data_IF_800598081087
#
_entry.id   IF_800598081087
#
_cell.length_a   1.000
_cell.length_b   1.000
_cell.length_c   1.000
_cell.angle_alpha   90.00
_cell.angle_beta   90.00
_cell.angle_gamma   90.00
#
_symmetry.space_group_name_H-M   'P 1'
#
loop_
_entity.id
_entity.type
_entity.pdbx_description
1 polymer ?
#
# COMPACT_ATOMS: atom_id res chain seq x y z
N UNK A 1 19.90 5.69 -4.91
CA UNK A 1 20.32 4.98 -3.55
C UNK A 1 19.49 4.27 -2.84
N UNK A 2 18.98 3.41 -2.32
CA UNK A 2 18.23 2.81 -1.39
C UNK A 2 18.49 3.40 -0.22
N UNK A 3 18.12 3.74 0.88
CA UNK A 3 18.26 3.77 2.46
C UNK A 3 17.24 3.06 2.94
N UNK A 4 17.41 1.54 3.23
CA UNK A 4 16.87 0.74 3.90
C UNK A 4 16.50 0.80 5.19
N UNK A 5 15.42 0.99 5.38
CA UNK A 5 15.37 1.59 7.25
C UNK A 5 15.23 0.40 8.30
N UNK A 6 15.20 -0.79 7.59
CA UNK A 6 15.55 -1.83 8.26
C UNK A 6 17.16 -2.25 8.49
N UNK A 7 18.08 -1.57 7.32
CA UNK A 7 19.50 -1.57 7.98
C UNK A 7 19.46 -0.18 8.80
N UNK A 8 18.69 0.90 8.82
CA UNK A 8 19.58 2.10 9.25
C UNK A 8 18.86 2.46 10.68
N UNK A 9 17.57 2.19 10.99
CA UNK A 9 16.91 1.89 12.59
C UNK A 9 16.78 0.64 13.09
N UNK A 10 18.07 -0.14 12.93
CA UNK A 10 18.21 -1.60 13.41
C UNK A 10 17.92 -1.85 14.56
N UNK A 11 19.01 -0.71 15.59
CA UNK A 11 18.86 -1.14 16.95
C UNK A 11 18.11 -0.60 18.15
N UNK A 12 17.16 -0.27 17.65
CA UNK A 12 15.79 0.64 17.79
C UNK A 12 15.40 2.05 17.52
N UNK A 13 14.52 2.18 18.29
CA UNK A 13 13.99 3.39 18.16
C UNK A 13 14.62 4.61 18.39
N UNK A 14 14.46 5.83 17.59
CA UNK A 14 15.31 6.68 17.24
C UNK A 14 16.84 6.70 17.02
N UNK A 15 17.67 5.03 17.05
CA UNK A 15 18.98 4.79 16.75
C UNK A 15 18.98 4.52 15.14
N UNK A 16 19.86 5.78 14.91
CA UNK A 16 20.11 5.49 13.52
C UNK A 16 21.75 5.68 12.81
N UNK A 17 22.34 4.40 12.04
CA UNK A 17 23.30 4.00 11.88
C UNK A 17 23.45 4.34 9.99
N UNK A 18 24.16 5.34 9.58
CA UNK A 18 24.15 5.81 8.68
C UNK A 18 25.78 5.84 7.82
N UNK A 19 26.49 5.15 9.00
CA UNK A 19 27.92 4.95 8.36
C UNK A 19 28.08 4.03 7.03
N UNK A 20 27.33 2.92 7.05
CA UNK A 20 27.46 2.23 5.74
C UNK A 20 26.94 3.37 4.39
N UNK A 21 25.94 4.39 4.64
CA UNK A 21 25.75 5.10 3.29
C UNK A 21 26.26 6.12 3.52
N UNK A 22 27.02 6.65 4.45
CA UNK A 22 28.06 8.04 4.81
C UNK A 22 29.13 7.87 3.31
N UNK A 23 29.76 6.82 3.36
CA UNK A 23 31.34 6.76 2.03
C UNK A 23 29.99 7.17 1.13
N UNK A 24 29.77 6.44 0.53
CA UNK A 24 28.50 6.83 -0.66
C UNK A 24 28.11 8.00 -0.87
N UNK A 25 27.36 8.41 -0.28
CA UNK A 25 27.00 10.26 0.01
C UNK A 25 28.16 10.95 -0.15
N UNK A 26 29.64 11.33 0.58
CA UNK A 26 30.60 11.79 0.21
C UNK A 26 31.71 11.20 -1.40
N UNK A 27 31.54 10.36 -1.64
CA UNK A 27 31.95 10.15 -3.23
C UNK A 27 30.52 10.80 -4.12
N UNK A 28 29.59 10.56 -4.09
CA UNK A 28 28.53 10.98 -4.95
C UNK A 28 29.15 12.90 -5.07
N UNK A 29 28.63 13.40 -3.82
CA UNK A 29 29.13 14.54 -3.82
C UNK A 29 30.52 15.01 -4.12
N UNK A 30 31.92 14.25 -4.12
CA UNK A 30 33.14 14.81 -4.58
C UNK A 30 32.78 14.75 -5.78
N UNK A 31 32.07 13.71 -6.72
CA UNK A 31 32.10 14.08 -8.03
C UNK A 31 30.83 14.91 -8.67
N UNK A 32 30.25 15.99 -7.57
CA UNK A 32 29.38 16.87 -8.04
C UNK A 32 28.10 16.41 -8.74
N UNK A 33 28.07 14.73 -8.53
CA UNK A 33 26.53 14.54 -9.18
C UNK A 33 25.70 14.28 -7.79
N UNK A 34 24.41 14.22 -8.90
CA UNK A 34 22.92 14.25 -7.60
C UNK A 34 22.59 12.88 -7.48
N UNK A 35 22.29 13.21 -6.22
CA UNK A 35 21.96 12.38 -5.30
C UNK A 35 20.39 12.13 -5.23
N UNK A 36 19.88 10.78 -5.53
CA UNK A 36 18.75 10.11 -5.45
C UNK A 36 18.55 9.21 -4.76
N UNK A 37 17.73 9.60 -2.99
CA UNK A 37 17.73 8.42 -2.11
C UNK A 37 15.99 7.71 -2.15
N UNK A 38 16.19 6.75 -1.83
CA UNK A 38 14.77 6.13 -2.08
C UNK A 38 14.76 5.55 -0.76
N UNK A 39 13.58 6.12 0.14
CA UNK A 39 13.36 5.12 1.80
C UNK A 39 12.27 4.70 1.45
N UNK A 40 13.10 3.10 1.49
CA UNK A 40 11.91 2.22 1.34
C UNK A 40 11.24 1.75 3.37
N UNK A 41 10.27 1.97 3.62
CA UNK A 41 9.59 1.26 4.46
C UNK A 41 9.14 0.06 4.63
N UNK A 42 9.65 -0.73 3.66
CA UNK A 42 9.24 -1.89 3.69
C UNK A 42 10.34 -3.28 3.53
N UNK A 43 9.99 -4.09 3.83
CA UNK A 43 11.32 -5.26 3.67
C UNK A 43 11.27 -5.95 2.21
N UNK A 44 12.97 -5.97 2.03
CA UNK A 44 13.58 -6.60 0.80
C UNK A 44 13.50 -8.27 0.72
N UNK A 45 13.28 -8.79 -0.16
CA UNK A 45 13.53 -10.16 -0.13
C UNK A 45 12.33 -11.10 -0.60
N UNK A 46 11.49 -10.57 -1.01
CA UNK A 46 9.96 -11.35 -1.33
C UNK A 46 9.22 -11.06 -2.71
N UNK A 47 9.96 -10.24 -3.47
CA UNK A 47 9.51 -9.61 -4.47
C UNK A 47 10.58 -10.23 -6.11
N UNK A 48 9.64 -10.79 -6.92
CA UNK A 48 10.45 -10.65 -8.29
C UNK A 48 12.21 -9.70 -8.69
N UNK A 49 12.96 -10.52 -8.35
CA UNK A 49 14.07 -9.82 -8.54
C UNK A 49 15.28 -9.74 -7.37
N UNK A 50 14.36 -9.95 -6.32
CA UNK A 50 15.14 -9.42 -5.15
C UNK A 50 16.41 -10.33 -4.96
N UNK A 51 17.97 -10.29 -4.78
CA UNK A 51 19.00 -11.10 -4.85
C UNK A 51 19.26 -11.10 -3.13
N UNK A 52 18.67 -10.25 -2.45
CA UNK A 52 19.03 -10.37 -1.03
C UNK A 52 17.78 -10.02 -0.04
N UNK A 53 17.92 -10.41 0.90
CA UNK A 53 16.87 -10.35 2.38
C UNK A 53 17.13 -9.26 3.40
N UNK A 54 16.40 -8.08 3.40
CA UNK A 54 16.55 -6.89 4.47
C UNK A 54 15.13 -6.84 5.12
N UNK A 55 15.12 -7.27 6.05
CA UNK A 55 13.54 -7.39 6.82
C UNK A 55 13.54 -5.97 7.71
N UNK A 56 12.29 -6.16 7.99
CA UNK A 56 11.92 -4.69 9.00
C UNK A 56 12.78 -5.16 10.05
N UNK A 57 12.61 -3.96 10.95
CA UNK A 57 13.37 -3.98 12.34
C UNK A 57 13.04 -4.92 13.17
N UNK A 58 13.56 -6.14 13.86
CA UNK A 58 13.31 -6.64 14.75
C UNK A 58 12.07 -5.88 16.35
N UNK A 59 12.29 -4.60 16.80
CA UNK A 59 11.01 -4.03 17.71
C UNK A 59 10.40 -3.79 16.71
N UNK A 60 10.01 -3.71 15.69
CA UNK A 60 8.93 -3.22 14.87
C UNK A 60 7.96 -5.00 14.29
N UNK A 61 8.56 -5.57 14.29
CA UNK A 61 8.11 -6.95 13.67
C UNK A 61 7.44 -7.44 15.28
N UNK A 62 8.00 -6.80 16.87
CA UNK A 62 7.70 -7.25 18.04
C UNK A 62 6.40 -6.27 18.29
N UNK A 63 6.19 -5.30 17.57
CA UNK A 63 5.36 -4.36 17.93
C UNK A 63 4.02 -4.70 17.11
N UNK A 64 4.03 -5.44 15.36
CA UNK A 64 3.61 -6.20 14.93
C UNK A 64 2.67 -7.27 15.80
N UNK A 65 3.54 -7.82 16.52
CA UNK A 65 3.56 -9.38 17.13
C UNK A 65 2.13 -8.95 18.60
N UNK A 66 2.64 -7.64 19.28
CA UNK A 66 1.61 -7.22 19.98
C UNK A 66 0.31 -6.92 18.86
N UNK A 67 0.40 -6.15 18.19
CA UNK A 67 -1.08 -5.28 17.70
C UNK A 67 -0.66 -5.60 16.04
N UNK A 68 -1.39 -6.72 15.85
CA UNK A 68 -1.27 -7.66 14.16
C UNK A 68 -2.58 -6.62 13.92
N UNK A 69 -3.28 -5.85 13.76
CA UNK A 69 -3.98 -5.00 13.11
C UNK A 69 -3.27 -3.98 12.49
N UNK A 70 -1.90 -3.73 12.65
CA UNK A 70 -0.66 -2.77 12.43
C UNK A 70 -0.42 -3.21 10.77
N UNK A 71 -0.50 -4.45 10.10
CA UNK A 71 -0.47 -4.58 8.60
C UNK A 71 -1.33 -4.72 8.46
N UNK A 72 -1.39 -4.89 6.19
CA UNK A 72 -2.25 -5.48 5.96
C UNK A 72 -2.84 -7.09 6.13
N UNK A 73 -4.18 -7.04 5.94
CA UNK A 73 -4.72 -8.53 5.89
C UNK A 73 -5.56 -8.77 5.31
N UNK A 74 -5.15 -9.93 4.34
CA UNK A 74 -6.40 -10.23 3.11
C UNK A 74 -7.48 -10.91 3.58
N UNK A 75 -8.53 -11.02 2.93
CA UNK A 75 -9.75 -12.03 3.63
C UNK A 75 -9.95 -13.17 4.15
N UNK A 76 -8.77 -14.00 3.85
CA UNK A 76 -8.66 -14.95 4.54
C UNK A 76 -7.59 -15.18 5.89
N UNK A 77 -7.09 -13.92 6.48
CA UNK A 77 -6.39 -13.55 7.75
C UNK A 77 -5.22 -13.28 7.35
N UNK A 78 -4.54 -13.16 6.43
CA UNK A 78 -2.86 -13.42 6.33
C UNK A 78 -2.53 -12.15 5.70
N UNK A 79 -1.04 -12.10 6.74
CA UNK A 79 -1.07 -10.24 7.03
C UNK A 79 0.24 -10.61 6.04
N UNK A 80 0.45 -9.25 6.06
CA UNK A 80 1.84 -9.15 5.03
C UNK A 80 2.53 -7.59 5.78
N UNK A 81 3.58 -7.79 6.53
CA UNK A 81 4.61 -7.29 7.62
C UNK A 81 5.51 -6.21 6.88
N UNK A 82 5.37 -6.61 5.16
CA UNK A 82 6.33 -4.98 4.40
C UNK A 82 5.87 -3.87 4.14
N UNK A 83 5.30 -3.40 5.31
CA UNK A 83 4.51 -1.95 5.37
C UNK A 83 4.57 -1.59 6.52
N UNK A 84 5.49 -0.34 6.89
CA UNK A 84 5.32 0.39 8.26
C UNK A 84 5.76 1.82 7.73
N UNK A 85 5.46 2.47 8.82
CA UNK A 85 5.39 3.95 8.61
C UNK A 85 5.87 4.86 10.03
N UNK A 86 6.38 6.39 9.68
CA UNK A 86 7.62 7.57 10.27
C UNK A 86 9.28 7.07 10.42
N UNK A 87 9.69 8.18 10.37
CA UNK A 87 9.64 9.09 10.36
C UNK A 87 11.67 9.61 9.66
N UNK A 88 12.01 10.57 9.32
CA UNK A 88 13.54 10.72 9.29
C UNK A 88 13.50 12.19 9.12
N UNK A 89 14.50 12.59 9.36
CA UNK A 89 15.25 14.54 8.90
C UNK A 89 16.55 14.48 9.03
N UNK A 90 16.79 15.41 8.33
CA UNK A 90 17.96 16.19 7.27
C UNK A 90 19.06 15.77 6.63
N UNK A 91 18.83 16.07 5.00
CA UNK A 91 20.55 15.86 4.41
C UNK A 91 20.32 16.41 3.10
N UNK A 92 21.05 17.66 2.64
CA UNK A 92 21.50 17.82 1.13
C UNK A 92 20.66 18.20 -0.15
N UNK A 93 20.41 19.02 -1.00
CA UNK A 93 19.89 18.66 -2.23
C UNK A 93 19.59 17.91 -2.71
N UNK A 94 18.63 16.63 -2.34
CA UNK A 94 18.23 15.36 -3.18
C UNK A 94 16.94 15.00 -3.41
N UNK A 95 16.79 14.09 -4.27
CA UNK A 95 15.39 13.77 -4.63
C UNK A 95 15.00 12.86 -3.36
N UNK A 96 13.84 12.73 -2.97
CA UNK A 96 13.88 11.77 -1.89
C UNK A 96 12.31 11.08 -2.16
N UNK A 97 12.49 9.75 -2.61
CA UNK A 97 11.01 9.19 -2.97
C UNK A 97 10.65 8.54 -1.44
N UNK A 98 9.49 9.05 -1.16
CA UNK A 98 8.80 8.89 -0.26
C UNK A 98 8.23 7.09 -0.34
N UNK A 99 8.20 6.36 0.50
CA UNK A 99 7.86 4.69 0.73
C UNK A 99 6.30 4.77 0.99
N UNK A 100 5.14 4.64 0.37
CA UNK A 100 3.95 4.80 0.43
C UNK A 100 3.28 3.23 0.47
N UNK A 101 3.79 2.02 0.60
CA UNK A 101 3.40 0.80 0.40
C UNK A 101 4.43 -0.49 0.16
N UNK A 102 4.23 -0.96 -0.38
CA UNK A 102 4.39 -2.74 -0.75
C UNK A 102 5.53 -2.04 -2.07
N UNK A 103 6.91 -2.11 -2.11
CA UNK A 103 8.01 -2.38 -2.78
C UNK A 103 7.90 -0.58 -3.02
N UNK A 104 7.24 0.28 -2.16
CA UNK A 104 7.75 1.41 -1.92
C UNK A 104 6.16 2.40 -2.39
N UNK A 105 5.69 1.46 -3.24
CA UNK A 105 4.49 2.08 -4.35
C UNK A 105 3.23 2.41 -3.20
N UNK A 106 2.77 3.89 -3.92
CA UNK A 106 1.53 3.60 -3.09
C UNK A 106 0.71 2.61 -4.10
N UNK A 107 0.19 1.92 -3.39
CA UNK A 107 -1.12 0.43 -3.35
C UNK A 107 -1.40 -0.56 -2.33
N UNK A 108 -2.39 -1.12 -2.55
CA UNK A 108 -2.38 -2.56 -1.79
C UNK A 108 -1.67 -3.27 -2.01
N UNK A 109 -0.90 -4.38 -1.08
CA UNK A 109 -0.40 -5.89 -1.14
C UNK A 109 -1.97 -6.41 -1.70
N UNK A 110 -2.15 -6.33 -3.41
CA UNK A 110 -3.20 -7.07 -3.66
C UNK A 110 -3.00 -8.31 -4.82
N UNK A 111 -1.36 -8.39 -4.98
CA UNK A 111 -0.75 -9.46 -5.60
C UNK A 111 0.47 -10.04 -4.73
N UNK A 112 0.68 -10.41 -3.48
CA UNK A 112 2.22 -11.06 -3.01
C UNK A 112 2.67 -12.06 -3.35
N UNK A 113 3.72 -12.42 -3.46
CA UNK A 113 4.35 -13.34 -3.81
C UNK A 113 4.83 -14.81 -2.91
N UNK A 114 4.83 -14.41 -1.82
CA UNK A 114 5.44 -15.55 -0.74
C UNK A 114 4.81 -16.42 -0.56
N UNK A 115 3.63 -16.86 -0.85
CA UNK A 115 2.70 -17.94 -0.51
C UNK A 115 2.26 -18.73 -1.66
N UNK A 116 2.79 -18.90 -2.88
CA UNK A 116 2.07 -19.41 -4.00
C UNK A 116 0.82 -19.09 -4.42
N UNK A 117 0.22 -17.72 -4.44
CA UNK A 117 -0.88 -17.22 -4.08
C UNK A 117 -0.81 -16.26 -5.45
N UNK A 118 0.00 -16.42 -6.67
CA UNK A 118 0.08 -15.91 -7.82
C UNK A 118 -0.19 -16.83 -9.06
N UNK A 119 -1.19 -16.44 -9.89
CA UNK A 119 -1.15 -16.32 -11.66
C UNK A 119 -0.71 -15.42 -12.03
N UNK A 120 0.25 -15.27 -12.50
CA UNK A 120 0.92 -13.73 -13.23
C UNK A 120 -0.67 -12.45 -13.81
N UNK A 121 -1.19 -13.18 -14.35
CA UNK A 121 -2.75 -12.56 -14.65
C UNK A 121 -3.96 -12.37 -13.77
N UNK A 122 -3.85 -12.98 -12.71
CA UNK A 122 -4.86 -13.21 -11.74
C UNK A 122 -5.40 -11.51 -11.11
N UNK A 123 -6.82 -11.95 -10.76
CA UNK A 123 -7.27 -10.74 -10.45
C UNK A 123 -6.93 -9.83 -9.07
N UNK A 124 -6.08 -10.22 -8.25
CA UNK A 124 -5.39 -10.22 -7.22
C UNK A 124 -6.52 -10.23 -6.30
N UNK A 125 -6.24 -9.57 -4.80
CA UNK A 125 -7.29 -9.67 -3.28
C UNK A 125 -7.66 -8.08 -2.92
N UNK A 126 -9.02 -7.72 -2.41
CA UNK A 126 -9.42 -6.46 -1.97
C UNK A 126 -8.79 -7.13 -0.52
N UNK A 127 -7.05 -5.89 -0.42
CA UNK A 127 -7.04 -5.75 1.09
C UNK A 127 -7.29 -4.62 1.10
N UNK A 128 -7.53 -4.82 2.53
CA UNK A 128 -7.24 -3.70 3.83
C UNK A 128 -6.85 -3.53 4.93
N UNK A 129 -6.35 -2.80 6.19
CA UNK A 129 -6.15 -2.82 7.44
C UNK A 129 -7.15 -3.18 8.17
N UNK A 130 -7.61 -4.57 8.69
CA UNK A 130 -8.43 -4.49 9.95
C UNK A 130 -9.35 -3.53 10.09
N UNK A 131 -8.65 -2.01 10.80
CA UNK A 131 -9.17 -1.24 12.00
C UNK A 131 -10.03 -0.24 10.57
N UNK A 132 -9.20 -0.03 9.56
CA UNK A 132 -10.21 0.41 8.51
C UNK A 132 -11.74 -0.49 8.13
N UNK A 133 -11.71 -1.57 8.19
CA UNK A 133 -12.46 -2.68 8.07
C UNK A 133 -13.42 -2.19 8.77
N UNK A 134 -13.58 -1.80 10.22
CA UNK A 134 -14.38 -1.56 11.30
C UNK A 134 -14.71 -0.48 11.06
N UNK A 135 -14.45 0.74 10.30
CA UNK A 135 -14.69 1.82 9.73
C UNK A 135 -15.98 1.74 9.00
N UNK A 136 -15.39 1.37 7.77
CA UNK A 136 -16.83 0.45 6.90
C UNK A 136 -17.97 0.40 7.74
N UNK A 137 -17.72 -0.46 8.38
CA UNK A 137 -19.25 -0.98 9.41
C UNK A 137 -19.57 0.25 10.11
N UNK A 138 -18.75 1.11 10.15
CA UNK A 138 -19.85 2.24 11.39
C UNK A 138 -20.28 2.92 10.09
N UNK A 139 -19.22 3.27 9.15
CA UNK A 139 -20.14 4.63 7.72
C UNK A 139 -21.33 4.00 7.14
N UNK A 140 -21.65 2.63 7.06
CA UNK A 140 -22.36 2.04 6.27
C UNK A 140 -23.61 2.33 7.21
N UNK A 141 -23.50 1.65 8.71
CA UNK A 141 -24.32 2.09 10.17
C UNK A 141 -25.23 3.35 9.86
N UNK A 142 -24.14 4.28 10.31
CA UNK A 142 -24.40 5.22 9.52
C UNK A 142 -25.20 6.54 8.23
N UNK A 143 -24.87 5.50 6.99
CA UNK A 143 -25.64 6.38 5.77
C UNK A 143 -26.91 4.64 6.15
N UNK A 144 -27.11 4.00 6.22
CA UNK A 144 -28.49 3.48 6.76
C UNK A 144 -29.28 4.03 7.39
N UNK A 145 -28.42 4.38 8.11
CA UNK A 145 -29.88 5.15 9.22
C UNK A 145 -30.47 6.43 8.33
N UNK A 146 -29.63 7.34 7.51
CA UNK A 146 -29.64 8.43 6.65
C UNK A 146 -30.81 8.56 5.91
N UNK A 147 -30.96 6.48 5.36
CA UNK A 147 -32.10 6.19 4.02
C UNK A 147 -32.48 4.99 4.40
N UNK A 148 -34.05 5.46 5.40
CA UNK A 148 -35.24 4.24 4.93
C UNK A 148 -35.51 3.82 3.63
N UNK A 149 -34.79 2.76 3.35
CA UNK A 149 -35.18 1.58 2.29
C UNK A 149 -34.53 1.02 2.05
N UNK A 150 -33.88 0.25 2.78
CA UNK A 150 -33.12 -1.49 1.76
C UNK A 150 -33.43 -2.50 2.70
N UNK A 151 -33.80 -3.40 2.85
CA UNK A 151 -33.94 -4.19 3.65
C UNK A 151 -32.86 -5.91 2.89
N UNK A 152 -32.55 -5.08 1.95
CA UNK A 152 -31.80 -5.96 1.19
C UNK A 152 -30.09 -6.00 1.22
N UNK A 153 -29.35 -5.34 1.90
CA UNK A 153 -28.25 -4.81 2.37
C UNK A 153 -27.55 -5.66 3.36
N UNK A 154 -28.21 -6.48 4.24
CA UNK A 154 -27.87 -7.24 5.74
C UNK A 154 -26.59 -8.58 4.80
N UNK A 155 -26.25 -8.78 3.70
CA UNK A 155 -24.65 -9.28 3.06
C UNK A 155 -24.02 -8.17 3.50
N UNK A 156 -22.94 -8.38 4.22
CA UNK A 156 -21.51 -7.70 4.06
C UNK A 156 -21.39 -7.53 5.38
N UNK A 157 -20.68 -8.01 6.12
CA UNK A 157 -19.94 -7.30 7.61
C UNK A 157 -18.62 -7.24 7.22
N UNK A 158 -17.92 -7.63 6.00
CA UNK A 158 -16.49 -6.76 5.65
C UNK A 158 -16.46 -6.39 3.90
N UNK A 159 -15.39 -6.61 3.71
CA UNK A 159 -15.45 -6.31 2.12
C UNK A 159 -16.32 -7.21 0.81
N UNK A 160 -16.50 -7.19 -0.43
CA UNK A 160 -17.34 -7.67 -0.77
C UNK A 160 -16.56 -9.45 -1.11
N UNK A 161 -17.42 -9.79 -0.26
CA UNK A 161 -17.34 -11.36 -0.26
C UNK A 161 -17.39 -12.09 -1.39
N UNK A 162 -18.02 -11.64 -2.73
CA UNK A 162 -17.97 -12.13 -4.05
C UNK A 162 -16.75 -11.84 -4.63
N UNK A 163 -15.99 -11.18 -4.58
CA UNK A 163 -14.88 -10.58 -4.85
C UNK A 163 -13.40 -11.68 -5.48
N UNK A 164 -14.06 -13.00 -5.60
CA UNK A 164 -13.10 -14.23 -5.78
C UNK A 164 -11.48 -13.87 -5.25
N UNK A 165 -10.58 -14.62 -4.81
CA UNK A 165 -9.25 -14.99 -4.48
C UNK A 165 -8.44 -14.55 -5.45
N UNK A 166 -7.20 -14.59 -5.26
CA UNK A 166 -5.79 -14.03 -5.72
C UNK A 166 -5.64 -14.33 -7.33
N UNK A 167 -5.96 -16.09 -7.52
CA UNK A 167 -6.16 -16.44 -8.87
C UNK A 167 -6.95 -16.31 -9.84
N UNK A 168 -8.16 -15.76 -9.30
CA UNK A 168 -9.45 -16.20 -10.14
C UNK A 168 -8.98 -15.05 -11.38
N UNK A 169 -10.19 -14.75 -12.61
CA UNK A 169 -9.65 -13.92 -13.87
C UNK A 169 -11.34 -13.36 -13.28
N UNK A 170 -11.54 -12.51 -13.83
CA UNK A 170 -12.58 -11.36 -13.50
C UNK A 170 -14.50 -12.14 -13.83
N UNK A 171 -14.08 -12.49 -14.85
CA UNK A 171 -15.04 -13.33 -15.26
C UNK A 171 -15.50 -14.35 -14.17
N UNK A 172 -14.80 -14.91 -12.89
CA UNK A 172 -14.76 -16.14 -12.16
C UNK A 172 -15.66 -15.36 -10.89
N UNK A 173 -15.90 -14.29 -11.02
CA UNK A 173 -16.06 -13.70 -9.55
C UNK A 173 -17.63 -12.80 -9.87
N UNK A 174 -18.46 -12.80 -8.92
CA UNK A 174 -19.92 -11.93 -9.05
C UNK A 174 -19.81 -10.45 -9.03
N UNK A 175 -18.60 -10.60 -8.35
CA UNK A 175 -18.47 -9.19 -7.86
C UNK A 175 -17.21 -8.16 -9.32
N UNK A 176 -17.05 -8.73 -10.02
CA UNK A 176 -16.22 -8.49 -10.74
C UNK A 176 -16.77 -8.62 -12.37
N UNK A 177 -17.64 -9.40 -12.67
CA UNK A 177 -18.15 -9.56 -13.19
C UNK A 177 -19.13 -8.25 -14.29
N UNK A 178 -19.83 -8.39 -15.46
CA UNK A 178 -20.28 -7.20 -15.93
C UNK A 178 -21.28 -6.85 -15.08
N UNK A 179 -21.39 -5.10 -15.09
CA UNK A 179 -22.45 -4.27 -14.24
C UNK A 179 -21.93 -3.99 -13.02
N UNK A 180 -20.71 -4.60 -12.24
CA UNK A 180 -20.51 -4.51 -10.88
C UNK A 180 -20.58 -2.54 -10.09
N UNK A 181 -20.47 -1.88 -11.61
CA UNK A 181 -20.24 -0.22 -10.93
C UNK A 181 -21.79 0.29 -11.49
N UNK A 182 -22.76 -0.29 -11.94
CA UNK A 182 -23.83 0.36 -12.11
C UNK A 182 -25.20 -0.46 -11.36
N UNK A 183 -24.95 -2.02 -11.52
CA UNK A 183 -26.21 -2.85 -10.74
C UNK A 183 -25.53 -2.58 -9.00
N UNK A 184 -24.43 -1.87 -8.30
CA UNK A 184 -24.51 -2.18 -7.00
C UNK A 184 -23.85 -0.70 -6.64
N UNK A 185 -25.13 -0.28 -5.97
CA UNK A 185 -24.67 0.86 -5.28
C UNK A 185 -23.52 0.92 -4.44
N UNK A 186 -23.78 -0.43 -3.77
CA UNK A 186 -22.77 -0.80 -2.79
C UNK A 186 -21.27 -1.05 -3.22
N UNK A 187 -20.88 -1.91 -4.12
CA UNK A 187 -19.40 -1.65 -4.93
C UNK A 187 -19.16 -0.60 -5.37
N UNK A 188 -19.76 0.64 -5.80
CA UNK A 188 -19.47 1.69 -6.14
C UNK A 188 -19.00 2.33 -4.98
N UNK A 189 -19.47 2.32 -4.12
CA UNK A 189 -19.44 2.97 -2.04
C UNK A 189 -18.17 2.10 -1.98
N UNK A 190 -17.97 1.12 -1.86
CA UNK A 190 -16.72 0.21 -1.31
C UNK A 190 -15.72 1.11 -1.85
N UNK A 191 -15.57 0.65 -3.49
CA UNK A 191 -14.24 0.92 -4.50
C UNK A 191 -14.32 2.32 -4.25
N UNK A 192 -14.82 3.08 -3.60
CA UNK A 192 -14.86 4.70 -3.73
C UNK A 192 -14.38 5.00 -2.47
N UNK A 193 -14.70 4.26 -1.05
CA UNK A 193 -14.13 4.24 -0.14
C UNK A 193 -12.68 3.47 0.18
N UNK A 194 -12.51 2.70 -0.44
CA UNK A 194 -11.26 1.63 -0.42
C UNK A 194 -9.91 2.33 -1.25
N UNK A 195 -10.29 3.08 -2.63
CA UNK A 195 -9.25 4.16 -3.17
C UNK A 195 -8.90 5.17 -2.46
N UNK A 196 -10.40 5.95 -1.49
CA UNK A 196 -10.00 7.23 -0.87
C UNK A 196 -8.83 6.80 -0.08
N UNK A 197 -9.52 5.80 0.81
CA UNK A 197 -7.94 5.40 1.85
C UNK A 197 -6.81 5.03 1.76
N UNK A 198 -6.63 4.75 0.68
CA UNK A 198 -5.23 4.93 0.05
C UNK A 198 -4.74 5.53 -0.26
N UNK A 199 -5.75 7.04 -0.96
CA UNK A 199 -4.76 8.59 -0.89
C UNK A 199 -5.20 9.34 -0.14
N UNK A 200 -5.99 9.04 1.23
CA UNK A 200 -6.08 9.38 2.77
C UNK A 200 -4.74 8.94 3.14
N UNK A 201 -4.01 7.95 3.08
CA UNK A 201 -2.53 7.25 3.38
C UNK A 201 -1.46 8.05 2.79
N UNK A 202 -1.73 8.39 1.40
CA UNK A 202 -0.42 8.95 0.43
C UNK A 202 -0.37 10.40 0.87
N UNK A 203 -1.40 10.99 1.29
CA UNK A 203 -1.15 12.23 1.46
C UNK A 203 -1.05 12.39 2.88
N UNK A 204 -0.64 11.86 3.65
CA UNK A 204 -0.32 11.92 5.27
C UNK A 204 1.13 11.61 5.27
N UNK A 205 1.41 10.63 4.18
CA UNK A 205 2.63 10.24 4.38
C UNK A 205 3.73 11.26 3.57
N UNK A 206 3.16 12.04 2.80
CA UNK A 206 3.81 13.37 1.74
C UNK A 206 3.78 14.28 2.60
N UNK A 207 2.45 14.40 2.97
CA UNK A 207 2.36 15.76 4.06
C UNK A 207 3.83 15.61 5.22
N UNK A 208 3.75 14.16 6.10
CA UNK A 208 4.74 14.20 7.01
C UNK A 208 6.17 14.63 6.33
N UNK A 209 6.43 14.16 4.67
CA UNK A 209 7.33 13.94 4.49
C UNK A 209 7.76 15.45 3.97
N UNK A 210 6.99 16.59 3.46
CA UNK A 210 7.12 17.58 3.23
C UNK A 210 7.39 18.53 4.24
N UNK A 211 6.39 18.36 5.39
CA UNK A 211 6.69 18.92 6.71
C UNK A 211 8.14 18.60 7.14
N UNK A 212 8.75 17.55 6.88
CA UNK A 212 10.18 17.22 7.59
C UNK A 212 11.16 17.96 6.73
N UNK A 213 11.76 18.14 5.19
CA UNK A 213 12.37 18.20 4.39
C UNK A 213 11.73 20.04 3.73
N UNK A 214 10.96 20.63 4.44
CA UNK A 214 10.85 22.08 4.22
C UNK A 214 12.22 22.35 4.31
N UNK A 215 12.58 23.72 3.47
CA UNK A 215 13.16 24.04 3.50
C UNK A 215 14.89 23.63 3.44
N UNK A 216 14.51 22.83 3.17
CA UNK A 216 16.17 21.68 2.56
C UNK A 216 16.50 21.46 1.04
N UNK A 217 15.78 22.33 0.37
CA UNK A 217 16.03 22.12 -0.96
C UNK A 217 15.53 20.76 -1.77
N UNK A 218 15.25 19.79 -0.90
CA UNK A 218 14.98 18.54 -1.71
C UNK A 218 13.95 18.46 -2.60
N UNK A 219 14.32 17.87 -3.48
CA UNK A 219 12.48 17.57 -4.11
C UNK A 219 12.18 15.67 -3.38
N UNK A 220 10.79 16.23 -3.66
CA UNK A 220 10.03 14.74 -3.17
C UNK A 220 9.52 14.11 -4.26
N UNK A 221 9.44 12.78 -4.35
CA UNK A 221 8.54 12.04 -5.46
C UNK A 221 8.20 10.76 -4.48
N UNK A 222 6.92 10.17 -5.14
CA UNK A 222 6.29 9.37 -4.96
C UNK A 222 5.97 8.15 -6.02
N UNK A 223 6.16 6.63 -5.90
CA UNK A 223 5.68 5.77 -6.58
C UNK A 223 4.79 5.46 -6.95
N UNK A 224 4.21 5.24 -7.82
CA UNK A 224 2.65 4.55 -7.98
C UNK A 224 3.04 3.14 -9.13
N UNK A 225 2.15 2.37 -9.07
CA UNK A 225 2.60 0.90 -9.72
C UNK A 225 2.13 1.11 -11.12
N UNK A 226 2.89 0.01 -12.00
CA UNK A 226 2.56 0.31 -12.98
C UNK A 226 1.45 -1.42 -12.98
N UNK A 227 0.41 -1.24 -12.85
CA UNK A 227 -1.21 -2.88 -12.80
C UNK A 227 -1.49 -2.30 -13.98
N UNK A 228 -0.71 -3.89 -14.92
CA UNK A 228 -1.53 -3.20 -16.16
C UNK A 228 -1.80 -4.30 -17.03
N UNK A 229 -1.87 -5.52 -16.18
CA UNK A 229 -2.94 -6.27 -16.51
C UNK A 229 -4.31 -6.66 -16.53
N UNK A 230 -5.25 -7.06 -17.04
CA UNK A 230 -6.71 -6.53 -16.79
C UNK A 230 -7.48 -5.33 -17.63
N UNK A 231 -6.17 -4.47 -18.04
CA UNK A 231 -6.29 -2.65 -18.26
C UNK A 231 -7.29 -2.90 -19.16
N UNK A 232 -7.41 -3.84 -20.37
CA UNK A 232 -8.22 -3.76 -21.15
C UNK A 232 -9.83 -4.56 -20.96
N UNK A 233 -9.83 -5.11 -19.83
CA UNK A 233 -11.18 -5.78 -19.61
C UNK A 233 -12.05 -4.82 -18.96
N UNK A 234 -13.65 -4.94 -18.55
CA UNK A 234 -14.32 -3.87 -18.58
C UNK A 234 -14.21 -3.80 -17.03
N UNK A 235 -13.54 -4.33 -16.32
CA UNK A 235 -13.48 -3.73 -14.76
C UNK A 235 -12.07 -3.63 -14.33
N UNK A 236 -11.28 -3.58 -15.06
CA UNK A 236 -9.28 -3.13 -15.04
C UNK A 236 -9.37 -3.80 -13.33
N UNK A 237 -9.49 -4.89 -13.07
CA UNK A 237 -9.90 -6.17 -11.61
C UNK A 237 -8.72 -5.80 -10.50
N UNK A 238 -7.11 -5.93 -12.01
CA UNK A 238 -6.24 -5.64 -11.09
C UNK A 238 -5.83 -4.15 -10.36
N UNK A 239 -5.82 -3.03 -11.32
CA UNK A 239 -5.90 -1.63 -10.86
C UNK A 239 -7.00 -1.47 -9.47
N UNK A 240 -8.23 -2.39 -9.64
CA UNK A 240 -9.14 -2.10 -8.57
C UNK A 240 -8.91 -2.77 -6.87
N UNK A 241 -8.08 -3.68 -6.83
CA UNK A 241 -7.64 -4.36 -6.36
C UNK A 241 -6.19 -4.00 -5.59
N UNK A 242 -5.53 -3.30 -6.72
CA UNK A 242 -4.59 -2.29 -6.11
C UNK A 242 -5.01 -0.86 -5.56
N UNK A 243 -6.15 -1.22 -5.43
CA UNK A 243 -6.68 0.74 -5.24
C UNK A 243 -7.02 1.85 -5.99
N UNK A 244 -6.91 1.35 -7.48
CA UNK A 244 -6.56 2.23 -8.18
C UNK A 244 -8.53 2.62 -8.77
N UNK A 245 -9.14 3.05 -8.34
CA UNK A 245 -10.88 2.99 -8.76
C UNK A 245 -10.84 4.47 -9.15
N UNK A 246 -10.04 5.35 -8.66
CA UNK A 246 -10.33 6.88 -8.84
C UNK A 246 -9.77 7.37 -10.31
N UNK A 247 -8.88 6.52 -10.77
CA UNK A 247 -7.79 6.67 -11.91
C UNK A 247 -8.30 6.47 -12.73
N UNK A 248 -9.83 5.46 -13.15
CA UNK A 248 -10.32 4.77 -14.47
C UNK A 248 -11.42 5.97 -14.70
N UNK A 249 -12.00 6.50 -13.90
CA UNK A 249 -13.33 6.95 -14.45
C UNK A 249 -13.01 8.46 -15.55
N UNK A 250 -12.93 7.63 -16.88
CA UNK A 250 -13.40 9.06 -18.02
C UNK A 250 -15.12 8.30 -17.99
#
# INVERSE_FOLDING_TARGET
>A
MLAWWGLIEKDGPMKYNWEGYATLIQMVQMHGLKLHVVMPFHQRGRNVGDFCSIPLQPWVLEEISKNPDLVYTDKSGRRNPESFRERFRNYIEVEIQVGMGPCGELRYPSYPESNGTRRFSGIGEISAMKRYVKLVRYYRRFKHMLNHQSRRLTRGTSGPHDAGEYKNLPEDTEFFQERWNSIYKYGKFFMDWHSGKLLEQGHKLLASAKAIFQGTGAKLSGKVAGIYWHYNTRSNTAELTGGYYKFTTQ
#
